data_IF_803174335233
#
_entry.id   IF_803174335233
#
_cell.length_a   1.000
_cell.length_b   1.000
_cell.length_c   1.000
_cell.angle_alpha   90.00
_cell.angle_beta   90.00
_cell.angle_gamma   90.00
#
_symmetry.space_group_name_H-M   'P 1'
#
loop_
_entity.id
_entity.type
_entity.pdbx_description
1 polymer ?
#
# COMPACT_ATOMS: atom_id res chain seq x y z
N UNK A 1 -54.04 -50.17 11.48
CA UNK A 1 -54.29 -49.40 12.87
C UNK A 1 -55.82 -49.58 13.40
N UNK A 2 -55.31 -51.13 14.40
CA UNK A 2 -56.48 -51.53 14.80
C UNK A 2 -56.05 -51.20 16.23
N UNK A 3 -57.01 -50.78 17.44
CA UNK A 3 -56.60 -50.79 18.52
C UNK A 3 -56.99 -51.78 19.86
N UNK A 4 -55.95 -52.35 20.16
CA UNK A 4 -56.21 -53.26 20.84
C UNK A 4 -56.55 -53.53 23.05
N UNK A 5 -57.16 -53.31 22.79
CA UNK A 5 -57.82 -52.95 24.51
C UNK A 5 -57.97 -54.30 25.61
N UNK A 6 -56.60 -54.07 26.66
CA UNK A 6 -56.41 -54.71 27.09
C UNK A 6 -56.46 -54.69 28.87
N UNK A 7 -57.05 -55.45 29.67
CA UNK A 7 -56.75 -55.08 31.12
C UNK A 7 -56.22 -55.99 31.60
N UNK A 8 -54.87 -55.38 31.97
CA UNK A 8 -54.12 -56.31 32.75
C UNK A 8 -53.77 -56.09 34.59
N UNK A 9 -53.09 -57.11 35.40
CA UNK A 9 -52.87 -56.82 36.66
C UNK A 9 -51.30 -56.90 37.31
N UNK A 10 -51.07 -56.12 38.01
CA UNK A 10 -49.71 -55.99 38.86
C UNK A 10 -49.24 -57.18 39.52
N UNK A 11 -50.76 -57.85 39.99
CA UNK A 11 -50.92 -58.92 40.91
C UNK A 11 -51.21 -60.10 39.85
N UNK A 12 -50.62 -60.18 38.97
CA UNK A 12 -51.20 -61.36 37.52
C UNK A 12 -52.51 -61.81 38.56
N UNK A 13 -53.66 -61.30 38.94
CA UNK A 13 -54.96 -61.99 38.98
C UNK A 13 -55.67 -62.95 37.83
N UNK A 14 -54.84 -62.25 36.78
CA UNK A 14 -55.65 -62.78 35.29
C UNK A 14 -55.37 -63.81 34.92
N UNK A 15 -56.62 -65.23 34.86
CA UNK A 15 -56.28 -66.45 35.02
C UNK A 15 -55.82 -67.13 33.64
N UNK A 16 -56.47 -65.96 32.45
CA UNK A 16 -56.20 -66.31 31.09
C UNK A 16 -55.60 -65.10 30.46
N UNK A 17 -54.47 -65.01 29.99
CA UNK A 17 -53.59 -64.23 29.60
C UNK A 17 -54.61 -63.44 27.86
N UNK A 18 -54.89 -62.24 28.12
CA UNK A 18 -55.25 -61.60 26.92
C UNK A 18 -54.50 -62.14 25.40
N UNK A 19 -54.66 -62.23 24.20
CA UNK A 19 -54.87 -62.82 22.84
C UNK A 19 -54.97 -61.73 21.97
N UNK A 20 -53.76 -60.86 21.43
CA UNK A 20 -53.60 -60.10 20.43
C UNK A 20 -53.18 -61.13 19.33
N UNK A 21 -53.67 -61.13 18.13
CA UNK A 21 -53.38 -61.36 16.50
C UNK A 21 -52.97 -60.19 15.86
N UNK A 22 -52.21 -60.01 15.21
CA UNK A 22 -51.63 -59.33 14.13
C UNK A 22 -50.58 -59.33 12.75
N UNK A 23 -50.80 -58.96 12.02
CA UNK A 23 -49.60 -59.53 11.36
C UNK A 23 -47.97 -58.53 10.94
N UNK A 24 -47.34 -59.70 10.03
CA UNK A 24 -46.01 -59.03 10.09
C UNK A 24 -45.88 -57.97 9.31
N UNK A 25 -45.40 -57.05 9.81
CA UNK A 25 -45.19 -55.37 9.67
C UNK A 25 -46.09 -54.66 9.13
N UNK A 26 -47.16 -54.99 10.41
CA UNK A 26 -48.38 -54.19 10.96
C UNK A 26 -48.03 -53.06 11.58
N UNK A 27 -48.14 -51.78 11.15
CA UNK A 27 -47.80 -50.52 11.51
C UNK A 27 -49.01 -49.70 11.67
N UNK A 28 -48.75 -48.79 12.79
CA UNK A 28 -49.54 -48.08 13.40
C UNK A 28 -50.73 -48.43 14.24
N UNK A 29 -50.47 -49.91 14.77
CA UNK A 29 -50.87 -50.73 15.69
C UNK A 29 -51.43 -50.16 16.71
N UNK A 30 -52.30 -49.91 17.89
CA UNK A 30 -52.34 -49.37 19.10
C UNK A 30 -52.55 -50.28 20.39
N UNK A 31 -51.94 -50.12 20.95
CA UNK A 31 -52.17 -50.94 22.45
C UNK A 31 -52.33 -49.95 23.14
N UNK A 32 -53.58 -50.31 24.12
CA UNK A 32 -54.52 -49.81 25.42
C UNK A 32 -54.23 -50.78 26.53
N UNK A 33 -53.40 -50.76 27.27
CA UNK A 33 -53.59 -51.24 28.62
C UNK A 33 -54.09 -50.46 29.94
N UNK A 34 -55.35 -51.05 30.41
CA UNK A 34 -55.73 -50.44 31.75
C UNK A 34 -55.17 -51.86 32.78
N UNK A 35 -54.28 -51.25 33.79
CA UNK A 35 -53.60 -51.52 34.28
C UNK A 35 -54.01 -51.55 36.00
N UNK A 36 -53.84 -52.50 36.35
CA UNK A 36 -54.96 -53.02 38.36
C UNK A 36 -53.50 -53.04 38.77
N UNK A 37 -53.52 -53.07 40.28
CA UNK A 37 -52.92 -53.48 41.68
C UNK A 37 -53.50 -53.90 42.38
N UNK A 38 -54.07 -55.59 42.36
CA UNK A 38 -54.89 -56.11 42.94
C UNK A 38 -55.94 -55.71 42.07
N UNK A 39 -57.28 -55.30 43.36
CA UNK A 39 -58.33 -54.78 42.75
C UNK A 39 -58.68 -53.32 42.73
N UNK A 40 -57.41 -52.55 43.12
CA UNK A 40 -57.56 -50.85 42.60
C UNK A 40 -56.60 -50.69 41.25
N UNK A 41 -57.15 -49.13 40.70
CA UNK A 41 -56.61 -49.19 39.47
C UNK A 41 -54.88 -48.57 39.91
N UNK A 42 -54.17 -49.28 39.08
CA UNK A 42 -52.42 -48.65 39.14
C UNK A 42 -52.78 -47.35 39.29
N UNK A 43 -51.77 -46.54 39.91
CA UNK A 43 -51.04 -45.56 39.74
C UNK A 43 -50.33 -45.25 38.98
N UNK A 44 -50.30 -44.84 37.76
CA UNK A 44 -49.46 -44.72 36.36
C UNK A 44 -48.75 -43.16 36.51
N UNK A 45 -49.47 -42.28 37.64
CA UNK A 45 -48.60 -40.76 37.18
C UNK A 45 -47.24 -41.09 37.27
N UNK A 46 -46.38 -40.44 36.46
CA UNK A 46 -44.75 -40.47 37.08
C UNK A 46 -43.83 -42.02 36.70
N UNK A 47 -44.61 -42.86 36.10
CA UNK A 47 -43.95 -44.11 36.04
C UNK A 47 -43.56 -44.36 34.60
N UNK A 48 -42.66 -44.85 34.43
CA UNK A 48 -42.48 -45.54 33.05
C UNK A 48 -42.69 -46.34 32.66
N UNK A 49 -43.68 -47.26 31.94
CA UNK A 49 -44.53 -47.64 31.19
C UNK A 49 -43.85 -48.47 30.62
N UNK A 50 -43.50 -49.59 30.38
CA UNK A 50 -42.77 -50.71 29.11
C UNK A 50 -43.57 -51.53 28.62
N UNK A 51 -43.26 -51.80 27.28
CA UNK A 51 -44.16 -53.47 26.91
C UNK A 51 -43.22 -54.19 26.54
N UNK A 52 -42.61 -54.82 27.24
CA UNK A 52 -41.23 -55.77 27.05
C UNK A 52 -41.47 -57.15 26.44
N UNK A 53 -41.07 -57.81 25.71
CA UNK A 53 -41.21 -59.25 24.41
C UNK A 53 -39.79 -59.40 24.33
N UNK A 54 -39.76 -60.87 23.89
CA UNK A 54 -39.08 -61.52 23.27
C UNK A 54 -39.72 -61.94 22.17
N UNK A 55 -39.53 -61.72 20.94
CA UNK A 55 -39.65 -62.06 19.36
C UNK A 55 -39.78 -63.58 19.51
N UNK A 56 -40.37 -64.31 18.41
CA UNK A 56 -40.09 -65.60 18.15
C UNK A 56 -39.01 -65.82 17.79
N UNK A 57 -37.92 -65.34 17.50
CA UNK A 57 -36.17 -65.67 16.97
C UNK A 57 -35.05 -64.84 18.29
N UNK A 58 -36.08 -64.87 19.34
CA UNK A 58 -35.25 -64.55 20.81
C UNK A 58 -34.58 -62.64 20.98
N UNK A 59 -34.97 -62.08 19.63
CA UNK A 59 -34.54 -60.56 19.42
C UNK A 59 -35.74 -60.07 20.84
N UNK A 60 -34.98 -59.40 21.52
CA UNK A 60 -35.36 -58.08 22.91
C UNK A 60 -36.43 -57.30 21.95
N UNK A 61 -37.55 -57.14 22.88
CA UNK A 61 -38.42 -56.00 22.59
C UNK A 61 -38.09 -55.27 23.64
N UNK A 62 -38.40 -53.98 24.01
CA UNK A 62 -38.47 -52.49 24.97
C UNK A 62 -38.61 -51.40 23.75
N UNK A 63 -40.45 -50.97 24.14
CA UNK A 63 -41.20 -49.88 23.83
C UNK A 63 -41.96 -49.37 25.25
N UNK A 64 -41.34 -48.15 25.34
CA UNK A 64 -42.23 -47.34 26.03
C UNK A 64 -43.88 -46.77 25.48
N UNK A 65 -44.15 -46.95 26.78
CA UNK A 65 -45.69 -46.60 26.83
C UNK A 65 -45.77 -44.34 26.48
N UNK A 66 -46.17 -44.18 25.81
CA UNK A 66 -46.05 -42.66 25.18
C UNK A 66 -47.58 -41.58 25.90
N UNK A 67 -48.54 -42.89 25.85
CA UNK A 67 -49.85 -41.99 26.67
C UNK A 67 -50.41 -42.68 27.38
N UNK A 68 -49.58 -42.06 29.03
CA UNK A 68 -50.09 -42.39 30.27
C UNK A 68 -51.58 -41.41 30.83
N UNK A 69 -52.88 -42.16 31.17
CA UNK A 69 -53.52 -41.54 31.80
C UNK A 69 -54.29 -42.43 32.68
N UNK A 70 -54.35 -41.97 34.34
CA UNK A 70 -55.49 -42.37 35.05
C UNK A 70 -54.19 -43.84 35.66
N UNK A 71 -54.87 -45.01 35.02
CA UNK A 71 -54.51 -46.31 34.92
C UNK A 71 -54.38 -46.78 34.26
N UNK A 72 -54.13 -46.38 32.34
CA UNK A 72 -54.84 -46.68 31.15
C UNK A 72 -53.38 -46.32 30.56
N UNK A 73 -52.58 -47.25 30.11
CA UNK A 73 -51.06 -47.02 29.45
C UNK A 73 -51.23 -47.48 27.94
N UNK A 74 -51.10 -46.62 27.08
CA UNK A 74 -51.09 -46.21 25.22
C UNK A 74 -49.85 -46.22 24.56
N UNK A 75 -50.00 -47.08 23.46
CA UNK A 75 -48.77 -46.85 23.10
C UNK A 75 -49.11 -47.39 21.33
N UNK A 76 -48.58 -46.60 20.94
CA UNK A 76 -48.83 -47.13 19.24
C UNK A 76 -47.37 -47.88 19.12
N UNK A 77 -47.46 -49.05 19.04
CA UNK A 77 -46.26 -50.43 18.53
C UNK A 77 -46.12 -50.30 17.58
N UNK A 78 -44.39 -50.53 17.32
CA UNK A 78 -43.43 -50.13 16.35
C UNK A 78 -43.65 -50.77 15.80
N UNK A 79 -43.52 -51.26 14.54
CA UNK A 79 -43.99 -52.41 12.93
C UNK A 79 -43.00 -53.37 13.53
N UNK A 80 -41.59 -52.68 13.89
CA UNK A 80 -40.17 -53.55 14.51
C UNK A 80 -40.61 -54.61 15.20
N UNK A 81 -42.03 -54.17 16.48
CA UNK A 81 -41.83 -54.93 17.29
C UNK A 81 -42.35 -56.27 16.48
N UNK A 82 -43.35 -56.60 15.24
CA UNK A 82 -43.76 -57.60 14.68
C UNK A 82 -43.55 -57.74 13.84
N UNK A 83 -41.82 -57.49 13.77
CA UNK A 83 -41.12 -58.03 12.51
C UNK A 83 -40.60 -59.27 12.61
N UNK A 84 -41.13 -60.55 13.49
CA UNK A 84 -41.12 -61.59 13.02
C UNK A 84 -42.46 -62.76 13.09
N UNK A 85 -42.86 -63.04 12.04
CA UNK A 85 -44.13 -64.17 12.58
C UNK A 85 -43.57 -64.93 14.01
N UNK A 86 -44.88 -65.27 14.24
CA UNK A 86 -44.62 -66.39 15.17
C UNK A 86 -45.68 -65.47 16.90
N UNK A 87 -44.89 -66.38 18.03
CA UNK A 87 -46.01 -65.53 18.78
C UNK A 87 -44.22 -65.18 19.46
N UNK A 88 -44.84 -64.07 19.87
CA UNK A 88 -44.00 -62.43 20.91
C UNK A 88 -43.99 -63.82 22.43
N UNK A 89 -42.82 -64.47 22.53
CA UNK A 89 -42.55 -64.91 23.82
C UNK A 89 -42.33 -63.63 24.91
N UNK A 90 -42.92 -63.96 26.61
CA UNK A 90 -42.84 -63.40 27.50
C UNK A 90 -42.91 -62.28 27.31
N UNK A 91 -44.27 -61.64 26.79
CA UNK A 91 -44.64 -60.80 26.43
C UNK A 91 -45.84 -60.40 27.92
N UNK A 92 -45.25 -58.66 28.25
CA UNK A 92 -45.49 -58.07 29.53
C UNK A 92 -45.54 -56.65 29.64
N UNK A 93 -46.13 -56.14 30.34
CA UNK A 93 -46.20 -54.91 30.72
C UNK A 93 -45.03 -54.73 32.19
N UNK A 94 -44.45 -53.62 31.91
CA UNK A 94 -43.05 -53.64 33.16
C UNK A 94 -43.49 -51.95 33.58
N UNK A 95 -44.13 -51.78 34.83
CA UNK A 95 -44.07 -50.23 35.35
C UNK A 95 -43.18 -50.04 36.39
N UNK A 96 -41.95 -49.10 35.80
CA UNK A 96 -40.98 -48.73 36.73
C UNK A 96 -41.16 -47.57 37.40
N UNK A 97 -41.33 -47.43 38.71
CA UNK A 97 -41.72 -46.47 39.33
C UNK A 97 -40.25 -44.85 39.90
N UNK A 98 -40.82 -44.31 40.14
CA UNK A 98 -39.73 -43.07 39.97
C UNK A 98 -38.86 -43.79 41.15
N UNK A 99 -38.61 -44.10 41.85
CA UNK A 99 -37.89 -44.69 43.10
C UNK A 99 -37.20 -45.93 42.45
N UNK A 100 -37.22 -46.30 40.97
CA UNK A 100 -36.60 -47.35 39.67
C UNK A 100 -37.04 -48.76 40.29
N UNK A 101 -38.03 -48.50 41.16
CA UNK A 101 -38.70 -50.32 40.93
C UNK A 101 -39.49 -50.99 40.08
N UNK A 102 -39.33 -51.79 39.77
CA UNK A 102 -39.80 -52.80 38.65
C UNK A 102 -41.46 -53.62 39.15
N UNK A 103 -42.51 -53.20 38.74
CA UNK A 103 -43.60 -54.14 38.77
C UNK A 103 -44.13 -54.82 37.35
N UNK A 104 -44.23 -56.05 37.28
CA UNK A 104 -44.64 -56.24 35.86
C UNK A 104 -46.14 -57.48 36.08
N UNK A 105 -46.94 -56.99 34.78
CA UNK A 105 -48.24 -57.84 34.72
C UNK A 105 -47.60 -58.83 34.54
N UNK A 106 -49.07 -59.83 34.36
CA UNK A 106 -49.35 -61.14 33.69
C UNK A 106 -48.89 -61.18 32.41
N UNK A 107 -48.66 -62.11 31.88
CA UNK A 107 -48.18 -62.39 30.11
C UNK A 107 -49.52 -62.12 29.12
N UNK A 108 -49.08 -61.41 28.07
CA UNK A 108 -49.83 -61.06 26.96
C UNK A 108 -49.53 -61.99 25.91
N UNK A 109 -50.27 -62.87 25.32
CA UNK A 109 -50.40 -63.66 24.43
C UNK A 109 -50.25 -62.45 22.68
N UNK A 110 -49.22 -62.48 22.17
CA UNK A 110 -49.24 -61.39 20.80
C UNK A 110 -48.70 -62.34 19.68
N UNK A 111 -50.05 -63.04 18.73
CA UNK A 111 -49.53 -63.92 17.86
C UNK A 111 -49.41 -63.29 16.35
N UNK A 112 -48.20 -63.00 16.23
CA UNK A 112 -48.41 -62.53 14.03
C UNK A 112 -47.78 -63.45 13.37
N UNK A 113 -48.82 -63.05 12.75
CA UNK A 113 -49.36 -63.96 11.30
C UNK A 113 -47.95 -63.81 10.23
N UNK A 114 -47.74 -64.69 9.60
CA UNK A 114 -46.69 -64.24 7.99
C UNK A 114 -47.60 -62.92 7.39
N UNK A 115 -46.78 -62.10 7.14
CA UNK A 115 -47.74 -61.12 5.82
C UNK A 115 -47.31 -61.77 4.69
N UNK A 116 -48.40 -61.39 3.58
CA UNK A 116 -48.05 -61.87 2.45
C UNK A 116 -46.83 -61.12 1.42
N UNK A 117 -46.47 -60.11 2.05
CA UNK A 117 -45.74 -58.97 1.39
C UNK A 117 -44.43 -59.03 2.33
N UNK A 118 -44.37 -59.34 3.56
CA UNK A 118 -43.08 -59.21 4.60
C UNK A 118 -42.14 -60.55 4.02
N UNK A 119 -41.11 -60.00 3.14
CA UNK A 119 -39.87 -60.49 2.82
C UNK A 119 -38.76 -60.07 3.46
N UNK A 120 -38.39 -60.83 4.82
CA UNK A 120 -37.16 -60.88 4.84
C UNK A 120 -36.34 -59.33 5.27
N UNK A 121 -37.24 -58.84 6.24
CA UNK A 121 -36.37 -58.06 7.57
C UNK A 121 -35.84 -58.57 8.25
N UNK A 122 -34.89 -58.06 8.59
CA UNK A 122 -33.51 -58.50 9.14
C UNK A 122 -34.06 -58.19 10.86
N UNK A 123 -34.69 -58.97 11.65
CA UNK A 123 -34.94 -59.17 13.01
C UNK A 123 -33.94 -59.00 13.97
N UNK A 124 -33.56 -57.39 14.41
CA UNK A 124 -33.11 -57.26 15.52
C UNK A 124 -33.39 -56.74 16.87
N UNK A 125 -32.87 -56.46 17.85
CA UNK A 125 -33.46 -55.92 19.22
C UNK A 125 -33.92 -54.59 19.28
N UNK A 126 -35.16 -54.03 19.19
CA UNK A 126 -35.68 -53.21 19.32
C UNK A 126 -36.19 -52.77 20.73
N UNK A 127 -35.06 -51.68 21.09
CA UNK A 127 -35.54 -50.58 22.36
C UNK A 127 -35.30 -49.49 21.69
N UNK A 128 -36.66 -48.62 22.11
CA UNK A 128 -37.27 -47.25 21.55
C UNK A 128 -36.29 -46.14 22.11
N UNK A 129 -35.71 -46.18 22.74
CA UNK A 129 -34.64 -45.22 23.29
C UNK A 129 -33.76 -45.46 22.61
N UNK A 130 -33.06 -46.69 21.78
CA UNK A 130 -31.84 -46.34 21.66
C UNK A 130 -31.83 -46.09 19.84
N UNK A 131 -33.27 -46.19 19.36
CA UNK A 131 -33.22 -45.55 18.08
C UNK A 131 -33.64 -44.25 18.13
N UNK A 132 -34.24 -43.58 19.41
CA UNK A 132 -34.22 -41.97 19.94
C UNK A 132 -32.63 -41.51 19.54
N UNK A 133 -31.75 -42.17 19.79
CA UNK A 133 -30.60 -42.15 20.29
C UNK A 133 -29.84 -41.87 18.71
N UNK A 134 -29.97 -43.57 18.09
CA UNK A 134 -29.53 -42.97 16.62
C UNK A 134 -30.24 -41.84 15.94
N UNK A 135 -31.32 -41.95 16.11
CA UNK A 135 -32.07 -41.03 14.82
C UNK A 135 -30.91 -39.10 15.56
N UNK A 136 -30.94 -38.74 17.15
CA UNK A 136 -30.28 -37.76 17.39
C UNK A 136 -28.90 -38.18 16.96
N UNK A 137 -28.03 -38.85 16.93
CA UNK A 137 -26.93 -38.82 16.47
C UNK A 137 -26.68 -38.58 14.72
N UNK A 138 -27.54 -39.40 14.26
CA UNK A 138 -27.93 -39.13 12.69
C UNK A 138 -27.83 -37.47 12.10
N UNK A 139 -28.79 -36.48 12.91
CA UNK A 139 -28.98 -35.49 12.73
C UNK A 139 -27.64 -34.85 13.10
N UNK A 140 -27.38 -34.91 13.83
CA UNK A 140 -26.01 -34.26 14.72
C UNK A 140 -24.86 -34.63 13.44
N UNK A 141 -24.18 -35.60 12.95
CA UNK A 141 -23.39 -35.88 12.06
C UNK A 141 -24.33 -35.40 10.58
N UNK A 142 -25.26 -35.22 10.35
CA UNK A 142 -25.72 -34.22 9.27
C UNK A 142 -25.36 -32.52 9.79
N UNK A 143 -25.72 -32.17 10.66
CA UNK A 143 -25.48 -30.84 10.61
C UNK A 143 -23.63 -30.87 10.69
N UNK A 144 -22.73 -31.83 11.38
CA UNK A 144 -21.44 -31.39 11.47
C UNK A 144 -21.01 -31.41 10.14
N UNK A 145 -21.08 -32.21 9.15
CA UNK A 145 -21.19 -32.70 7.66
C UNK A 145 -21.39 -31.03 6.94
N UNK A 146 -22.67 -30.84 7.25
CA UNK A 146 -23.04 -29.22 6.81
C UNK A 146 -21.80 -27.95 6.83
N UNK A 147 -21.92 -28.04 8.12
CA UNK A 147 -20.78 -27.03 9.34
C UNK A 147 -19.40 -27.40 8.14
N UNK A 148 -18.89 -28.44 7.81
CA UNK A 148 -17.79 -29.12 7.83
C UNK A 148 -17.37 -28.34 6.36
N UNK A 149 -18.34 -28.84 5.39
CA UNK A 149 -18.77 -27.94 4.00
C UNK A 149 -18.83 -26.53 4.11
N UNK A 150 -19.48 -25.76 5.13
CA UNK A 150 -19.76 -24.29 4.90
C UNK A 150 -17.91 -23.20 5.39
N UNK A 151 -17.32 -24.15 5.86
CA UNK A 151 -16.00 -24.43 6.74
C UNK A 151 -14.96 -24.21 5.17
N UNK A 152 -15.16 -25.59 5.13
CA UNK A 152 -14.26 -25.58 3.55
C UNK A 152 -14.60 -24.74 2.53
N UNK A 153 -15.97 -23.98 2.20
CA UNK A 153 -16.14 -23.05 1.04
C UNK A 153 -15.78 -21.50 1.68
N UNK A 154 -15.47 -21.45 3.39
CA UNK A 154 -15.17 -20.12 4.05
C UNK A 154 -13.56 -20.27 3.59
N UNK A 155 -12.95 -21.50 3.68
CA UNK A 155 -11.39 -21.18 3.97
C UNK A 155 -10.96 -21.00 1.94
N UNK A 156 -11.78 -21.84 1.38
CA UNK A 156 -11.29 -21.43 -0.17
C UNK A 156 -11.59 -19.85 -0.69
N UNK A 157 -12.76 -19.24 0.12
CA UNK A 157 -12.60 -17.62 -0.35
C UNK A 157 -11.69 -16.89 0.82
N UNK A 158 -11.06 -17.39 1.57
CA UNK A 158 -10.15 -16.74 2.53
C UNK A 158 -8.99 -16.79 1.37
N UNK A 159 -8.63 -18.08 1.23
CA UNK A 159 -7.17 -18.39 0.58
C UNK A 159 -7.01 -17.36 -0.82
N UNK A 160 -8.38 -17.41 -1.29
CA UNK A 160 -8.51 -16.62 -2.80
C UNK A 160 -8.04 -15.37 -2.54
N UNK A 161 -8.89 -14.58 -1.73
CA UNK A 161 -8.63 -13.37 -1.04
C UNK A 161 -7.24 -13.04 -0.52
N UNK A 162 -6.16 -13.69 -0.13
CA UNK A 162 -5.16 -13.64 0.58
C UNK A 162 -4.02 -14.09 -0.98
N UNK A 163 -4.79 -14.42 -1.78
CA UNK A 163 -3.65 -14.73 -3.17
C UNK A 163 -3.86 -13.69 -3.93
N UNK A 164 -4.41 -12.77 -4.13
CA UNK A 164 -5.57 -11.07 -4.58
C UNK A 164 -4.21 -10.40 -3.38
N UNK A 165 -4.81 -10.25 -2.39
CA UNK A 165 -3.81 -9.34 -1.55
C UNK A 165 -2.16 -9.39 -1.57
N UNK A 166 -1.94 -10.67 -1.85
CA UNK A 166 -1.00 -10.99 -2.35
C UNK A 166 0.03 -10.68 -3.40
N UNK A 167 -0.61 -10.46 -4.50
CA UNK A 167 -0.78 -10.11 -5.85
C UNK A 167 -0.42 -8.74 -6.12
N UNK A 168 -1.71 -8.26 -5.16
CA UNK A 168 -1.76 -6.49 -5.44
C UNK A 168 -0.25 -6.10 -4.54
N UNK A 169 -0.19 -6.40 -3.47
CA UNK A 169 0.89 -6.12 -3.02
C UNK A 169 2.29 -6.24 -4.07
N UNK A 170 2.61 -7.12 -4.48
CA UNK A 170 3.64 -7.13 -5.41
C UNK A 170 3.51 -6.35 -6.13
N UNK A 171 2.28 -5.62 -6.81
CA UNK A 171 2.14 -4.78 -7.75
C UNK A 171 2.63 -3.46 -7.16
N UNK A 172 2.34 -2.98 -6.06
CA UNK A 172 2.50 -1.98 -5.68
C UNK A 172 4.11 -1.95 -5.50
N UNK A 173 4.69 -2.74 -4.78
CA UNK A 173 6.64 -2.57 -4.65
C UNK A 173 6.90 -2.36 -6.00
N UNK A 174 5.95 -2.79 -7.19
CA UNK A 174 6.53 -3.16 -8.92
C UNK A 174 6.83 -1.75 -8.74
N UNK A 175 5.47 -1.28 -8.88
CA UNK A 175 5.13 0.34 -8.87
C UNK A 175 6.22 1.62 -7.87
N UNK A 176 6.05 1.17 -6.91
CA UNK A 176 7.36 1.50 -5.72
C UNK A 176 8.42 1.77 -6.64
N UNK A 177 9.43 0.93 -6.51
CA UNK A 177 10.61 0.70 -7.37
C UNK A 177 10.41 1.93 -8.62
N UNK A 178 9.85 1.31 -9.57
CA UNK A 178 9.93 2.73 -10.43
C UNK A 178 9.92 3.70 -10.33
N UNK A 179 8.75 4.08 -9.62
CA UNK A 179 8.88 5.94 -8.68
C UNK A 179 9.99 6.27 -8.18
N UNK A 180 10.69 5.20 -7.52
CA UNK A 180 11.68 5.85 -6.98
C UNK A 180 13.29 5.91 -8.14
N UNK A 181 13.15 4.69 -9.08
CA UNK A 181 14.11 5.21 -9.74
C UNK A 181 13.35 6.32 -11.31
N UNK A 182 12.55 6.73 -11.57
CA UNK A 182 12.10 8.01 -11.71
C UNK A 182 12.54 9.17 -11.18
N UNK A 183 11.99 9.12 -9.72
CA UNK A 183 12.79 10.55 -9.22
C UNK A 183 14.27 10.47 -8.73
N UNK A 184 15.19 9.27 -8.85
CA UNK A 184 16.70 9.53 -9.40
C UNK A 184 16.98 9.98 -10.33
N UNK A 185 16.31 9.88 -11.67
CA UNK A 185 16.49 10.11 -12.71
C UNK A 185 15.97 11.47 -12.34
N UNK A 186 14.54 12.14 -12.30
CA UNK A 186 14.69 13.72 -11.81
C UNK A 186 15.70 14.67 -11.18
N UNK A 187 16.14 13.76 -9.85
CA UNK A 187 17.12 14.38 -9.13
C UNK A 187 18.60 14.48 -10.05
N UNK A 188 19.16 13.41 -10.68
CA UNK A 188 20.40 13.74 -11.37
C UNK A 188 19.88 14.78 -12.68
N UNK A 189 19.06 14.65 -13.51
CA UNK A 189 18.83 15.97 -14.79
C UNK A 189 18.53 17.33 -13.77
N UNK A 190 18.33 17.29 -12.68
CA UNK A 190 18.07 18.75 -11.71
C UNK A 190 19.15 18.94 -11.34
N UNK A 191 20.54 17.80 -11.13
CA UNK A 191 21.46 18.49 -10.56
C UNK A 191 22.78 19.02 -11.46
N UNK A 192 22.36 18.47 -13.02
CA UNK A 192 23.23 18.65 -14.33
C UNK A 192 22.35 20.25 -14.50
N UNK A 193 21.12 20.07 -13.99
CA UNK A 193 20.60 21.72 -15.01
C UNK A 193 21.24 22.82 -14.11
N UNK A 194 21.57 22.44 -12.44
CA UNK A 194 22.17 23.63 -11.35
C UNK A 194 23.74 23.66 -11.72
N UNK A 195 24.27 22.49 -12.11
CA UNK A 195 25.31 22.91 -12.51
C UNK A 195 25.42 23.47 -14.09
N UNK A 196 24.69 23.75 -15.18
CA UNK A 196 24.83 24.23 -16.52
C UNK A 196 24.63 26.07 -15.97
N UNK A 197 23.95 25.95 -15.35
CA UNK A 197 23.38 27.05 -14.65
C UNK A 197 23.89 27.80 -14.24
N UNK A 198 25.29 27.07 -13.18
CA UNK A 198 26.26 27.90 -12.19
C UNK A 198 27.63 28.16 -13.62
N UNK A 199 27.66 27.32 -14.25
CA UNK A 199 28.27 27.61 -15.77
C UNK A 199 28.30 28.74 -16.02
N UNK A 200 26.92 28.92 -16.72
CA UNK A 200 26.33 29.81 -17.62
C UNK A 200 26.62 31.49 -16.92
N UNK A 201 26.21 31.47 -15.44
CA UNK A 201 26.28 32.66 -14.66
C UNK A 201 28.05 33.06 -14.52
N UNK A 202 29.23 32.09 -14.76
CA UNK A 202 30.40 32.19 -14.19
C UNK A 202 30.85 32.69 -15.64
N UNK A 203 30.40 32.08 -17.41
CA UNK A 203 30.55 32.67 -18.07
C UNK A 203 30.21 34.21 -18.70
N UNK A 204 28.35 34.10 -17.94
CA UNK A 204 28.36 35.36 -18.29
C UNK A 204 28.67 37.09 -17.03
N UNK A 205 28.88 36.40 -16.60
CA UNK A 205 30.23 37.53 -15.62
C UNK A 205 31.58 37.63 -16.01
N UNK A 206 32.48 36.47 -16.61
CA UNK A 206 33.57 36.72 -17.49
C UNK A 206 33.37 37.53 -18.62
N UNK A 207 32.02 37.50 -19.61
CA UNK A 207 32.22 38.48 -20.31
C UNK A 207 32.05 39.97 -20.36
N UNK A 208 31.22 39.82 -18.91
CA UNK A 208 30.66 41.49 -18.86
C UNK A 208 31.90 41.94 -17.68
N UNK A 209 32.92 41.33 -17.77
CA UNK A 209 34.20 41.78 -16.74
C UNK A 209 35.37 42.18 -18.28
N UNK A 210 35.22 41.15 -18.77
CA UNK A 210 35.91 41.39 -20.26
C UNK A 210 35.27 42.72 -21.52
N UNK A 211 34.19 43.42 -21.57
CA UNK A 211 33.85 44.13 -22.06
C UNK A 211 33.72 45.44 -21.36
N UNK A 212 34.09 45.24 -19.70
CA UNK A 212 34.12 46.33 -19.02
C UNK A 212 35.93 46.83 -19.27
N UNK A 213 36.68 45.70 -19.19
CA UNK A 213 37.79 46.07 -19.00
C UNK A 213 38.09 46.77 -21.14
N UNK A 214 37.67 46.44 -21.65
CA UNK A 214 37.39 46.69 -23.06
C UNK A 214 36.88 48.39 -23.51
N UNK A 215 35.95 48.58 -22.60
CA UNK A 215 35.14 49.59 -22.40
C UNK A 215 36.15 51.01 -21.33
N UNK A 216 37.10 50.68 -20.71
CA UNK A 216 38.37 51.57 -19.81
C UNK A 216 39.39 51.70 -20.90
N UNK A 217 39.77 50.66 -21.61
CA UNK A 217 40.69 50.62 -22.26
C UNK A 217 40.70 51.92 -23.50
N UNK A 218 39.13 51.33 -24.33
CA UNK A 218 38.83 52.67 -25.44
C UNK A 218 38.98 53.73 -24.74
N UNK A 219 38.28 54.10 -23.64
CA UNK A 219 38.26 55.13 -22.62
C UNK A 219 39.85 56.26 -22.58
N UNK A 220 40.67 54.95 -22.43
CA UNK A 220 42.23 55.53 -21.99
C UNK A 220 42.93 55.86 -23.19
N UNK A 221 42.44 55.35 -24.45
CA UNK A 221 42.83 55.47 -25.52
C UNK A 221 42.41 56.80 -26.10
N UNK A 222 41.57 56.45 -25.88
CA UNK A 222 40.36 58.46 -26.44
C UNK A 222 40.99 59.18 -25.65
N UNK A 223 41.41 59.33 -24.21
CA UNK A 223 42.11 60.23 -23.34
C UNK A 223 43.48 60.36 -23.61
N UNK A 224 44.21 59.21 -24.11
CA UNK A 224 45.48 59.91 -24.77
C UNK A 224 45.46 60.74 -25.66
N UNK A 225 44.89 59.91 -26.98
CA UNK A 225 44.68 60.82 -28.51
C UNK A 225 44.13 62.13 -28.11
N UNK A 226 43.10 62.29 -27.16
CA UNK A 226 42.52 63.94 -26.64
C UNK A 226 44.20 64.65 -26.42
N UNK A 227 44.73 64.16 -25.66
CA UNK A 227 45.96 64.99 -24.44
C UNK A 227 46.92 65.17 -25.76
N UNK A 228 47.27 64.24 -26.75
CA UNK A 228 48.14 64.55 -28.05
C UNK A 228 47.72 65.56 -28.77
N UNK A 229 46.21 65.56 -29.18
CA UNK A 229 45.95 66.42 -30.03
C UNK A 229 45.56 67.84 -29.65
N UNK A 230 45.66 68.17 -28.33
CA UNK A 230 45.93 69.64 -27.47
C UNK A 230 47.47 69.88 -27.43
N UNK A 231 47.98 68.81 -27.37
CA UNK A 231 49.60 69.20 -27.31
C UNK A 231 50.02 69.42 -28.47
N UNK A 232 49.60 69.20 -29.84
CA UNK A 232 49.92 69.62 -31.21
C UNK A 232 49.27 71.06 -31.64
N UNK A 233 47.83 70.75 -30.83
CA UNK A 233 47.29 72.12 -31.31
C UNK A 233 47.58 73.49 -30.34
N UNK A 234 48.54 73.42 -29.06
CA UNK A 234 49.37 74.34 -28.07
C UNK A 234 50.57 74.97 -28.50
N UNK A 235 51.20 73.88 -30.14
CA UNK A 235 52.60 74.51 -30.01
C UNK A 235 53.20 73.66 -29.99
N UNK A 236 53.80 73.07 -28.32
CA UNK A 236 54.31 72.69 -27.34
C UNK A 236 55.24 71.46 -28.03
N UNK A 237 55.01 70.63 -29.41
CA UNK A 237 55.37 69.68 -29.55
C UNK A 237 56.71 70.19 -30.45
N UNK A 238 57.39 70.38 -30.11
CA UNK A 238 59.14 70.87 -30.57
C UNK A 238 59.05 72.23 -30.69
N UNK A 239 58.23 72.87 -30.95
CA UNK A 239 58.55 74.92 -30.87
C UNK A 239 59.77 75.35 -29.90
N UNK A 240 59.60 74.81 -28.82
CA UNK A 240 60.75 75.29 -27.64
C UNK A 240 62.08 75.03 -27.83
N UNK A 241 62.51 73.67 -28.67
CA UNK A 241 63.43 73.26 -28.80
C UNK A 241 64.22 73.63 -30.60
N UNK A 242 63.15 74.23 -31.37
CA UNK A 242 63.49 75.12 -32.84
C UNK A 242 63.45 76.45 -32.34
N UNK A 243 63.00 76.87 -31.13
CA UNK A 243 63.51 78.19 -30.68
C UNK A 243 64.87 78.29 -30.41
N UNK A 244 64.94 77.35 -29.16
CA UNK A 244 66.48 77.18 -28.80
C UNK A 244 67.56 76.73 -29.68
N UNK A 245 67.00 76.29 -31.00
CA UNK A 245 68.07 75.82 -31.74
C UNK A 245 68.20 77.41 -32.43
N UNK A 246 67.00 77.90 -32.76
CA UNK A 246 67.83 79.00 -33.74
C UNK A 246 68.22 79.99 -32.84
N UNK A 247 68.11 80.60 -31.37
CA UNK A 247 68.91 80.93 -30.82
C UNK A 247 70.40 80.72 -31.01
N UNK A 248 70.77 79.47 -30.58
CA UNK A 248 72.16 78.92 -31.13
C UNK A 248 72.63 79.50 -32.08
N UNK A 249 72.23 79.41 -33.22
CA UNK A 249 72.57 79.20 -34.67
C UNK A 249 72.67 80.76 -34.95
N UNK A 250 71.65 81.80 -33.97
CA UNK A 250 71.66 83.15 -34.22
C UNK A 250 73.18 83.52 -32.87
N UNK A 251 73.56 82.84 -31.96
CA UNK A 251 74.34 83.13 -31.49
C UNK A 251 75.74 82.53 -31.86
N UNK A 252 76.29 81.67 -32.93
CA UNK A 252 76.87 81.15 -33.02
C UNK A 252 77.16 82.02 -34.63
N UNK A 253 76.44 82.26 -35.96
CA UNK A 253 76.80 83.30 -36.39
C UNK A 253 77.25 84.99 -35.83
N UNK A 254 76.68 85.26 -34.29
CA UNK A 254 77.71 86.62 -33.91
C UNK A 254 79.28 86.06 -33.60
N UNK A 255 79.64 84.79 -32.82
CA UNK A 255 80.89 84.28 -32.48
C UNK A 255 81.52 84.32 -33.61
N UNK A 256 81.22 84.24 -35.09
CA UNK A 256 82.03 83.65 -36.23
C UNK A 256 82.34 85.05 -36.68
N UNK A 257 81.59 86.43 -36.38
CA UNK A 257 81.76 87.61 -37.31
C UNK A 257 82.45 88.28 -36.27
N UNK A 258 82.54 88.03 -35.28
CA UNK A 258 83.25 88.39 -34.00
C UNK A 258 85.28 87.79 -34.21
N UNK A 259 85.54 86.26 -34.26
CA UNK A 259 85.94 85.74 -34.78
C UNK A 259 86.64 86.46 -36.01
N UNK A 260 85.82 86.67 -37.06
CA UNK A 260 86.57 86.59 -38.76
C UNK A 260 86.93 88.13 -38.54
N UNK A 261 86.24 89.03 -37.97
CA UNK A 261 86.01 90.73 -38.18
C UNK A 261 85.40 90.89 -39.06
N UNK A 262 84.54 89.86 -39.41
CA UNK A 262 83.79 90.26 -40.87
C UNK A 262 82.27 90.14 -40.48
N UNK A 263 81.66 91.20 -41.63
CA UNK A 263 80.01 91.12 -41.56
C UNK A 263 79.55 90.05 -41.97
N UNK A 264 78.74 89.21 -41.06
CA UNK A 264 78.22 87.66 -41.56
C UNK A 264 76.38 88.16 -41.88
N UNK A 265 76.18 87.74 -43.34
CA UNK A 265 74.79 87.76 -43.67
C UNK A 265 74.29 86.34 -43.43
N UNK A 266 73.33 86.04 -42.48
CA UNK A 266 72.20 85.17 -42.79
C UNK A 266 70.97 85.19 -42.48
N UNK A 267 70.10 84.84 -43.56
CA UNK A 267 68.44 84.88 -42.86
C UNK A 267 68.02 86.08 -42.48
N UNK A 268 68.19 87.24 -43.51
CA UNK A 268 67.79 89.01 -43.34
C UNK A 268 68.45 89.41 -42.19
N UNK A 269 69.19 88.71 -41.43
CA UNK A 269 70.16 89.12 -40.52
C UNK A 269 71.61 89.53 -40.25
N UNK A 270 72.10 90.81 -40.60
CA UNK A 270 73.30 91.20 -40.50
C UNK A 270 74.20 90.83 -38.76
N UNK A 271 75.26 89.92 -38.71
CA UNK A 271 75.85 89.61 -37.63
C UNK A 271 77.42 90.48 -37.53
N UNK A 272 77.23 91.24 -36.67
CA UNK A 272 78.18 92.63 -36.81
C UNK A 272 79.59 92.51 -35.94
N UNK A 273 80.80 92.21 -36.07
CA UNK A 273 81.85 91.87 -35.11
C UNK A 273 81.89 93.03 -34.22
N UNK A 274 82.23 92.83 -32.63
CA UNK A 274 82.26 93.77 -31.78
C UNK A 274 83.26 95.00 -31.96
N UNK A 275 84.38 94.56 -32.81
CA UNK A 275 85.34 95.48 -32.78
C UNK A 275 84.55 96.85 -34.27
N UNK A 276 83.61 96.83 -34.91
CA UNK A 276 83.15 97.12 -35.87
C UNK A 276 81.93 97.92 -35.58
N UNK A 277 81.01 97.89 -34.78
CA UNK A 277 79.80 97.79 -34.08
C UNK A 277 79.77 97.70 -32.38
N UNK A 278 79.11 98.29 -32.04
CA UNK A 278 78.31 97.85 -30.92
C UNK A 278 76.81 98.39 -30.57
N UNK A 279 75.83 97.86 -30.07
CA UNK A 279 74.76 97.92 -29.51
C UNK A 279 74.28 98.30 -28.52
N UNK A 280 73.89 99.40 -27.85
CA UNK A 280 73.13 99.18 -26.51
C UNK A 280 71.45 99.95 -26.40
N UNK A 281 70.90 99.25 -26.47
CA UNK A 281 69.40 99.33 -26.27
C UNK A 281 69.04 99.56 -27.91
N UNK A 282 68.36 100.58 -28.54
CA UNK A 282 67.63 100.91 -29.70
C UNK A 282 69.07 101.71 -30.22
N UNK A 283 70.40 101.96 -29.69
CA UNK A 283 71.57 102.51 -30.51
C UNK A 283 72.72 101.75 -30.97
N UNK A 284 72.88 101.62 -32.12
CA UNK A 284 74.04 101.26 -32.85
C UNK A 284 75.08 102.07 -32.53
N UNK A 285 76.33 101.76 -32.32
CA UNK A 285 77.67 102.79 -32.19
C UNK A 285 78.54 101.93 -33.03
N UNK A 286 78.61 102.55 -33.89
CA UNK A 286 79.82 102.22 -35.35
C UNK A 286 81.33 102.50 -34.54
N UNK A 287 82.20 101.21 -34.90
CA UNK A 287 83.62 101.65 -34.51
C UNK A 287 84.16 102.48 -35.47
N UNK A 288 85.53 103.19 -35.56
CA UNK A 288 85.87 103.91 -36.52
C UNK A 288 86.32 103.40 -37.73
N UNK A 289 85.92 102.77 -38.25
CA UNK A 289 86.06 101.57 -39.89
C UNK A 289 84.62 101.57 -40.63
N UNK A 290 83.66 102.06 -39.81
CA UNK A 290 82.72 102.18 -40.15
C UNK A 290 81.44 103.70 -40.31
N UNK A 291 81.02 103.77 -41.55
CA UNK A 291 80.30 105.24 -40.94
C UNK A 291 78.78 105.28 -41.67
N UNK A 292 77.88 105.99 -41.36
CA UNK A 292 76.91 105.85 -41.25
C UNK A 292 76.49 107.51 -42.17
N UNK A 293 75.75 107.92 -42.87
CA UNK A 293 75.80 109.31 -44.15
C UNK A 293 74.21 109.31 -44.83
N UNK A 294 73.35 109.95 -44.06
CA UNK A 294 71.70 109.89 -44.72
C UNK A 294 71.13 108.82 -44.55
N UNK A 295 71.10 108.39 -45.57
CA UNK A 295 69.98 106.65 -45.70
C UNK A 295 70.92 105.82 -46.49
N UNK A 296 72.54 105.70 -46.33
CA UNK A 296 73.90 104.93 -46.56
C UNK A 296 74.18 104.46 -45.43
N UNK A 297 74.35 103.11 -45.19
CA UNK A 297 75.71 102.19 -44.42
C UNK A 297 77.12 102.23 -45.09
N UNK A 298 77.99 102.50 -44.96
CA UNK A 298 79.12 102.25 -45.34
C UNK A 298 80.14 101.22 -44.52
N UNK A 299 80.18 99.68 -44.76
CA UNK A 299 80.54 98.70 -43.50
C UNK A 299 81.81 98.12 -44.19
N UNK A 300 83.27 98.52 -43.17
CA UNK A 300 84.41 97.91 -43.57
C UNK A 300 85.21 97.56 -42.32
#
# INVERSE_FOLDING_TARGET
MATHELTLNLKKTNIAPPVITVHQGDSAEVLKAAIYDGDKKAALTGCKVHLMAAKPDHTYVEQQFTGISDNVATVTVDPAVFGVAGLLKVCYVRVRNAAGLDATTENVLVNVLPSASASGEISGPYVDAVEAIIANLEGQLADVSALNAQMQKAEASRASAENQRATNEKARQTAETKRAEAEKKRAAAESDRVTEASQLKTASQAATAAANGAASNADAAANIALQIANSVAQGSAGSSDMAKQKQQIADLYGKLADATDAFIYDDGTVYCPASKASASGSTITFGSTCTASGTTLNLK
#
